data_IF_387421130278
#
_entry.id   IF_387421130278
#
_cell.length_a   1.000
_cell.length_b   1.000
_cell.length_c   1.000
_cell.angle_alpha   90.00
_cell.angle_beta   90.00
_cell.angle_gamma   90.00
#
_symmetry.space_group_name_H-M   'P 1'
#
loop_
_entity.id
_entity.type
_entity.pdbx_description
1 polymer ?
#
# COMPACT_ATOMS: atom_id res chain seq x y z
N UNK A 1 -15.40 -5.58 -7.15
CA UNK A 1 -14.92 -4.40 -6.01
C UNK A 1 -14.32 -5.38 -4.78
N UNK A 2 -13.75 -5.86 -4.31
CA UNK A 2 -13.57 -5.74 -2.72
C UNK A 2 -13.00 -5.27 -2.14
N UNK A 3 -12.87 -4.82 -1.07
CA UNK A 3 -12.14 -3.99 0.30
C UNK A 3 -11.75 -4.35 1.55
N UNK A 4 -10.48 -4.39 1.66
CA UNK A 4 -10.30 -4.17 2.55
C UNK A 4 -9.28 -4.54 3.71
N UNK A 5 -9.00 -4.42 4.99
CA UNK A 5 -7.78 -4.37 5.70
C UNK A 5 -6.47 -5.33 5.26
N UNK A 6 -5.43 -5.46 5.19
CA UNK A 6 -4.52 -6.18 5.24
C UNK A 6 -2.80 -5.61 6.50
N UNK A 7 -2.50 -6.42 7.07
CA UNK A 7 -0.93 -6.44 7.97
C UNK A 7 -0.01 -7.25 6.80
N UNK A 8 -0.48 -7.57 5.85
CA UNK A 8 0.62 -8.58 4.63
C UNK A 8 1.86 -7.03 4.54
N UNK A 9 3.53 -7.36 4.35
CA UNK A 9 4.43 -6.40 4.10
C UNK A 9 4.27 -5.26 5.07
N UNK A 10 4.19 -5.25 6.56
CA UNK A 10 4.35 -4.22 7.89
C UNK A 10 5.28 -4.48 8.40
N UNK A 11 5.83 -5.91 8.73
CA UNK A 11 7.08 -6.22 9.57
C UNK A 11 8.29 -6.22 8.88
N UNK A 12 8.58 -4.58 9.14
CA UNK A 12 9.84 -3.89 8.01
C UNK A 12 10.48 -3.60 9.65
N UNK A 13 11.42 -4.64 9.36
CA UNK A 13 12.70 -4.32 10.64
C UNK A 13 13.45 -3.84 10.38
N UNK A 14 13.76 -2.50 10.69
CA UNK A 14 14.41 -1.68 11.03
C UNK A 14 16.17 -2.06 10.99
N UNK A 15 16.62 -3.20 11.39
CA UNK A 15 17.95 -3.51 11.24
C UNK A 15 17.73 -4.20 9.61
N UNK A 16 17.04 -4.85 9.27
CA UNK A 16 16.82 -6.09 7.58
C UNK A 16 17.31 -5.07 6.08
N UNK A 17 16.42 -3.34 7.34
CA UNK A 17 16.08 -2.53 5.77
C UNK A 17 17.46 -2.15 5.20
N UNK A 18 18.80 -1.75 5.95
CA UNK A 18 20.04 -1.14 5.71
C UNK A 18 20.90 -1.77 4.86
N UNK A 19 20.47 -3.13 4.60
CA UNK A 19 21.66 -4.12 4.04
C UNK A 19 20.97 -5.21 2.81
N UNK A 20 19.60 -5.21 2.69
CA UNK A 20 19.74 -6.69 2.26
C UNK A 20 18.07 -6.71 1.39
N UNK A 21 17.23 -5.96 2.13
CA UNK A 21 15.55 -5.42 1.93
C UNK A 21 16.37 -4.20 1.06
N UNK A 22 16.93 -3.08 1.38
CA UNK A 22 17.19 -2.42 -0.37
C UNK A 22 17.38 -2.71 -1.57
N UNK A 23 18.32 -3.90 -1.61
CA UNK A 23 18.53 -4.57 -2.80
C UNK A 23 17.65 -5.54 -3.01
N UNK A 24 16.79 -6.09 -2.39
CA UNK A 24 15.45 -7.03 -2.48
C UNK A 24 14.03 -6.10 -3.40
N UNK A 25 14.13 -4.67 -2.84
CA UNK A 25 13.53 -3.65 -2.44
C UNK A 25 13.61 -3.07 -4.28
N UNK A 26 14.72 -2.33 -4.51
CA UNK A 26 15.12 -2.22 -5.76
C UNK A 26 15.74 -3.76 -6.46
N UNK A 27 15.11 -4.66 -6.40
CA UNK A 27 15.35 -5.40 -7.65
C UNK A 27 13.52 -5.67 -7.89
N UNK A 28 12.50 -5.58 -7.12
CA UNK A 28 11.18 -5.80 -7.17
C UNK A 28 11.38 -4.50 -8.04
N UNK A 29 11.40 -3.69 -7.67
CA UNK A 29 10.77 -1.91 -7.74
C UNK A 29 12.28 -1.55 -8.92
N UNK A 30 12.75 -2.59 -9.56
CA UNK A 30 13.76 -1.87 -10.77
C UNK A 30 12.92 -1.25 -12.06
N UNK A 31 11.58 -1.94 -12.13
CA UNK A 31 11.33 -1.08 -13.13
C UNK A 31 10.22 0.34 -12.55
N UNK A 32 10.41 0.49 -11.48
CA UNK A 32 10.38 2.01 -11.12
C UNK A 32 10.43 3.69 -11.58
N UNK A 33 9.54 4.10 -12.00
CA UNK A 33 10.45 5.35 -12.55
C UNK A 33 10.72 5.94 -11.03
N UNK A 34 11.26 6.92 -10.95
CA UNK A 34 11.85 7.86 -9.85
C UNK A 34 11.39 8.85 -9.16
N UNK A 35 9.76 8.76 -9.56
CA UNK A 35 8.58 9.29 -9.15
C UNK A 35 8.48 8.65 -7.69
N UNK A 36 8.28 7.10 -7.78
CA UNK A 36 8.04 6.40 -6.34
C UNK A 36 8.67 6.30 -5.13
N UNK A 37 9.49 7.44 -5.50
CA UNK A 37 10.41 7.31 -3.70
C UNK A 37 10.03 8.20 -2.70
N UNK A 38 8.71 8.85 -3.04
CA UNK A 38 8.05 10.20 -1.96
C UNK A 38 7.87 8.42 -0.84
N UNK A 39 7.30 7.53 -1.36
CA UNK A 39 6.24 6.59 -0.33
C UNK A 39 6.99 5.31 0.49
N UNK A 40 8.63 5.47 -0.47
CA UNK A 40 9.08 4.26 0.03
C UNK A 40 10.02 4.75 1.72
N UNK A 41 9.60 5.84 2.05
CA UNK A 41 10.00 6.39 3.38
C UNK A 41 8.88 6.48 4.73
N UNK A 42 7.43 6.15 3.81
CA UNK A 42 6.64 6.00 4.54
C UNK A 42 6.11 4.22 4.74
N UNK A 43 6.84 3.51 3.98
CA UNK A 43 6.35 1.82 4.38
C UNK A 43 6.70 1.48 5.69
N UNK A 44 8.22 1.38 6.15
CA UNK A 44 8.33 0.75 7.77
C UNK A 44 7.37 1.97 8.64
N UNK A 45 6.78 3.01 8.35
CA UNK A 45 5.33 3.12 9.15
C UNK A 45 4.44 2.74 9.26
N UNK A 46 3.88 1.81 8.19
CA UNK A 46 2.57 1.48 7.38
C UNK A 46 2.42 -0.09 8.30
N UNK A 47 1.74 0.17 9.25
CA UNK A 47 1.25 -0.90 10.17
C UNK A 47 -0.16 -1.90 9.53
N UNK A 48 -0.78 -1.20 8.75
CA UNK A 48 -1.84 -1.52 8.31
C UNK A 48 -2.63 -1.00 7.23
N UNK A 49 -2.88 -1.89 6.03
CA UNK A 49 -2.84 -0.94 4.23
C UNK A 49 -4.93 -1.53 4.11
N UNK A 50 -5.22 -0.51 3.42
CA UNK A 50 -6.77 -0.64 3.42
C UNK A 50 -6.41 -0.81 2.10
N UNK A 51 -6.61 -1.77 0.62
CA UNK A 51 -7.32 -2.00 -0.11
C UNK A 51 -8.33 -2.21 -0.74
N UNK A 52 -8.07 -1.53 -1.94
CA UNK A 52 -9.02 -1.96 -3.14
C UNK A 52 -8.56 -2.90 -4.02
N UNK A 53 -9.28 -4.17 -4.19
CA UNK A 53 -9.08 -5.22 -5.58
C UNK A 53 -10.16 -5.42 -6.38
N UNK A 54 -10.09 -6.03 -7.68
CA UNK A 54 -10.77 -6.12 -8.74
C UNK A 54 -11.15 -7.44 -7.96
N UNK A 55 -12.25 -7.99 -9.81
CA UNK A 55 -12.95 -9.35 -9.23
C UNK A 55 -11.97 -10.55 -9.36
N UNK A 56 -10.53 -10.29 -9.55
CA UNK A 56 -9.59 -11.40 -10.01
C UNK A 56 -8.95 -11.08 -8.64
N UNK A 57 -8.77 -10.45 -7.67
CA UNK A 57 -8.04 -10.27 -6.33
C UNK A 57 -6.85 -9.17 -6.60
N UNK A 58 -7.03 -8.15 -8.21
CA UNK A 58 -5.72 -7.74 -8.25
C UNK A 58 -5.94 -6.52 -8.06
N UNK A 59 -4.90 -5.76 -6.87
CA UNK A 59 -5.03 -4.43 -6.13
C UNK A 59 -4.98 -3.40 -7.30
N UNK A 60 -6.11 -2.52 -7.06
CA UNK A 60 -6.57 -1.46 -7.61
C UNK A 60 -5.89 0.05 -7.80
N UNK A 61 -6.48 -0.24 -5.73
CA UNK A 61 -5.94 0.88 -5.10
C UNK A 61 -5.54 0.16 -3.45
N UNK A 62 -4.58 1.73 -3.19
CA UNK A 62 -3.95 1.11 -1.93
C UNK A 62 -3.76 2.61 -0.76
N UNK A 63 -4.35 2.38 0.69
CA UNK A 63 -3.87 3.11 1.79
C UNK A 63 -2.65 2.77 2.51
N UNK A 64 -1.75 3.40 3.11
CA UNK A 64 -0.85 2.99 3.80
C UNK A 64 -1.33 3.91 5.28
N UNK A 65 -1.87 3.19 6.59
CA UNK A 65 -2.10 3.66 7.92
C UNK A 65 -0.87 3.28 8.58
N UNK A 66 -1.03 3.72 9.53
CA UNK A 66 -0.52 3.50 11.17
C UNK A 66 -0.95 3.06 11.77
N UNK A 67 -0.06 2.73 13.30
CA UNK A 67 -0.77 2.20 14.62
C UNK A 67 -2.17 2.54 14.81
N UNK A 68 -2.47 3.81 14.87
CA UNK A 68 -3.44 4.88 15.37
C UNK A 68 -4.49 4.56 13.62
N UNK A 69 -4.77 3.79 12.99
CA UNK A 69 -5.21 4.20 11.73
C UNK A 69 -5.00 5.79 11.03
N UNK A 70 -4.23 6.09 11.57
CA UNK A 70 -3.88 7.15 10.50
C UNK A 70 -3.72 7.12 9.44
N UNK A 71 -3.91 7.64 8.56
CA UNK A 71 -3.36 7.75 6.82
C UNK A 71 -2.38 8.57 6.93
N UNK A 72 -1.52 7.90 5.96
CA UNK A 72 0.10 8.09 5.96
C UNK A 72 0.34 8.78 4.31
N UNK A 73 -0.19 8.14 3.28
CA UNK A 73 -0.47 7.81 2.30
C UNK A 73 -1.72 7.42 1.60
N UNK A 74 -2.06 7.56 0.34
CA UNK A 74 -2.98 6.67 -0.97
C UNK A 74 -1.99 6.73 -2.18
N UNK A 75 -2.30 5.24 -2.90
CA UNK A 75 -1.45 5.39 -4.22
C UNK A 75 -2.55 4.28 -4.93
N UNK A 76 -2.73 4.53 -6.42
CA UNK A 76 -1.94 4.84 -6.95
C UNK A 76 -2.44 6.55 -6.94
N UNK A 77 -1.08 7.92 -7.30
CA UNK A 77 -1.33 8.93 -7.28
C UNK A 77 -0.53 9.28 -8.90
N UNK A 78 -0.53 10.70 -8.88
CA UNK A 78 0.44 11.35 -10.05
C UNK A 78 1.80 11.15 -9.44
N UNK A 79 2.06 10.89 -9.29
CA UNK A 79 3.73 10.70 -8.39
C UNK A 79 3.97 9.16 -7.75
N UNK A 80 3.15 8.49 -7.77
CA UNK A 80 3.30 7.08 -7.06
C UNK A 80 2.29 6.13 -7.33
N UNK A 81 3.16 5.26 -8.23
CA UNK A 81 1.76 3.83 -7.95
C UNK A 81 1.38 3.20 -7.09
N UNK A 82 2.15 2.88 -6.26
CA UNK A 82 1.66 1.85 -5.13
C UNK A 82 2.28 1.05 -4.73
N UNK A 83 2.73 0.66 -3.78
CA UNK A 83 3.43 -0.82 -3.29
C UNK A 83 2.76 -2.02 -3.98
N UNK A 84 1.39 -2.37 -3.51
CA UNK A 84 0.63 -3.16 -3.85
C UNK A 84 -0.07 -3.68 -5.39
N UNK A 85 -0.61 -2.56 -5.73
CA UNK A 85 -0.96 -1.86 -6.85
C UNK A 85 0.09 -2.29 -8.45
N UNK A 86 2.06 -1.93 -7.88
CA UNK A 86 2.76 -2.24 -8.69
C UNK A 86 3.13 -4.05 -8.71
N UNK A 87 2.33 -4.80 -7.70
CA UNK A 87 2.84 -5.68 -7.48
C UNK A 87 2.33 -6.56 -8.05
N UNK A 88 2.96 -8.01 -8.33
CA UNK A 88 2.01 -9.19 -9.21
C UNK A 88 1.09 -9.89 -8.09
N UNK A 89 1.70 -9.48 -6.80
CA UNK A 89 0.18 -10.23 -5.93
C UNK A 89 -1.02 -10.41 -6.39
N UNK A 90 -1.58 -11.52 -6.11
CA UNK A 90 -3.22 -11.44 -6.30
C UNK A 90 -3.52 -11.82 -5.08
N UNK A 91 -4.78 -11.28 -4.61
CA UNK A 91 -5.01 -11.56 -2.90
C UNK A 91 -6.45 -12.09 -3.17
N UNK A 92 -6.65 -12.97 -2.14
CA UNK A 92 -7.72 -13.64 -2.29
C UNK A 92 -8.50 -13.51 -1.08
N UNK A 93 -10.43 -13.42 -0.41
CA UNK A 93 -10.94 -13.27 -0.08
C UNK A 93 -10.38 -13.13 1.55
N UNK A 94 -9.80 -14.43 1.94
CA UNK A 94 -8.93 -14.81 3.27
C UNK A 94 -7.59 -14.07 3.81
N UNK A 95 -6.99 -13.16 2.82
CA UNK A 95 -6.32 -12.04 3.14
C UNK A 95 -6.41 -10.71 3.54
N UNK A 96 -7.92 -10.68 3.26
CA UNK A 96 -8.55 -9.21 3.77
C UNK A 96 -9.36 -9.49 4.27
N UNK A 97 -9.23 -8.50 5.71
CA UNK A 97 -10.67 -8.02 6.65
C UNK A 97 -11.58 -7.18 6.15
N UNK A 98 -12.71 -7.50 5.45
CA UNK A 98 -13.81 -6.71 4.65
C UNK A 98 -14.07 -5.23 5.33
N UNK A 99 -14.29 -4.67 4.23
CA UNK A 99 -14.66 -3.42 5.08
C UNK A 99 -15.50 -2.97 3.43
N UNK A 100 -16.72 -1.68 4.12
CA UNK A 100 -17.28 -1.65 3.20
C UNK A 100 -16.71 -0.65 1.99
N UNK A 101 -17.63 -0.35 0.57
CA UNK A 101 -16.94 0.58 -0.37
C UNK A 101 -17.03 2.16 0.22
N UNK A 102 -18.02 2.40 0.78
CA UNK A 102 -18.30 3.80 1.93
C UNK A 102 -16.98 4.26 2.79
N UNK A 103 -16.64 2.85 3.25
CA UNK A 103 -15.89 3.44 4.37
C UNK A 103 -14.39 3.69 3.42
N UNK A 104 -13.82 3.16 2.40
CA UNK A 104 -13.15 2.89 1.67
C UNK A 104 -12.92 4.59 1.44
N UNK A 105 -13.61 4.76 0.63
CA UNK A 105 -13.96 6.06 -0.46
C UNK A 105 -13.86 7.06 0.89
N UNK A 106 -14.29 7.17 2.01
CA UNK A 106 -14.36 7.93 2.49
C UNK A 106 -12.83 8.28 3.30
N UNK A 107 -11.97 7.32 3.44
CA UNK A 107 -10.47 7.25 4.30
C UNK A 107 -9.78 7.84 2.54
N UNK A 108 -10.04 7.30 1.23
CA UNK A 108 -9.19 7.41 0.58
C UNK A 108 -9.36 9.20 -0.04
N UNK A 109 -10.52 9.70 0.12
CA UNK A 109 -11.02 10.92 -0.15
C UNK A 109 -10.15 12.28 0.73
N UNK A 110 -9.90 11.98 1.94
CA UNK A 110 -8.62 12.57 2.72
C UNK A 110 -7.31 12.82 2.24
N UNK A 111 -6.80 11.76 1.83
CA UNK A 111 -5.60 11.67 1.02
C UNK A 111 -5.60 12.52 -0.53
N UNK A 112 -7.00 12.72 -1.23
CA UNK A 112 -6.93 13.72 -2.56
C UNK A 112 -7.76 15.50 -1.95
N UNK A 113 -7.80 15.51 -0.98
CA UNK A 113 -8.68 16.56 -0.99
C UNK A 113 -7.40 17.54 -0.14
N UNK A 114 -5.78 16.93 0.12
CA UNK A 114 -4.87 18.07 0.28
C UNK A 114 -3.88 18.31 -0.50
N UNK A 115 -4.06 18.63 -2.23
CA UNK A 115 -3.91 19.59 -3.17
C UNK A 115 -4.01 20.95 -3.62
#
# INVERSE_FOLDING_TARGET
MNYGYTTLATDWDKEEMNALSIRIIKAILFFIPSGNLDHEKLYPKVEKWLIEIDDNGIPMREIGLNENNKFLFSSPNDRNIGFWTDSPKIFHENELETVTQEYFELIWSKGTISN
#
